data_IF_874663535016
#
_entry.id   IF_874663535016
#
_cell.length_a   1.000
_cell.length_b   1.000
_cell.length_c   1.000
_cell.angle_alpha   90.00
_cell.angle_beta   90.00
_cell.angle_gamma   90.00
#
_symmetry.space_group_name_H-M   'P 1'
#
loop_
_entity.id
_entity.type
_entity.pdbx_description
1 polymer ?
#
# COMPACT_ATOMS: atom_id res chain seq x y z
N UNK A 1 -24.82 -16.64 -0.04
CA UNK A 1 -26.25 -16.31 -0.32
C UNK A 1 -26.07 -16.05 -2.15
N UNK A 2 -27.16 -16.19 -2.76
CA UNK A 2 -27.33 -15.67 -4.61
C UNK A 2 -27.03 -14.29 -4.34
N UNK A 3 -26.93 -13.88 -5.41
CA UNK A 3 -26.82 -12.43 -6.27
C UNK A 3 -27.63 -12.35 -7.64
N UNK A 4 -28.12 -11.67 -8.02
CA UNK A 4 -29.15 -11.72 -9.57
C UNK A 4 -28.41 -10.81 -9.98
N UNK A 5 -27.52 -10.59 -10.97
CA UNK A 5 -26.98 -9.22 -11.75
C UNK A 5 -27.64 -9.44 -13.26
N UNK A 6 -28.44 -7.78 -13.96
CA UNK A 6 -28.65 -8.27 -14.91
C UNK A 6 -27.74 -7.77 -15.95
N UNK A 7 -27.08 -8.58 -16.93
CA UNK A 7 -26.02 -8.32 -18.06
C UNK A 7 -26.68 -7.70 -19.06
N UNK A 8 -25.72 -6.75 -19.86
CA UNK A 8 -26.31 -6.51 -21.12
C UNK A 8 -26.07 -7.86 -22.23
N UNK A 9 -26.79 -7.71 -23.19
CA UNK A 9 -26.14 -8.76 -24.29
C UNK A 9 -25.17 -8.84 -24.65
N UNK A 10 -23.97 -7.91 -24.60
CA UNK A 10 -22.53 -8.17 -25.05
C UNK A 10 -22.12 -9.03 -23.90
N UNK A 11 -22.12 -8.69 -22.84
CA UNK A 11 -21.65 -9.55 -21.71
C UNK A 11 -22.33 -10.74 -21.77
N UNK A 12 -23.25 -11.38 -21.82
CA UNK A 12 -24.11 -12.18 -21.13
C UNK A 12 -22.99 -12.79 -22.90
N UNK A 13 -23.16 -12.76 -23.97
CA UNK A 13 -22.44 -13.38 -25.47
C UNK A 13 -21.46 -13.71 -24.81
N UNK A 14 -20.41 -12.76 -24.35
CA UNK A 14 -19.18 -12.98 -23.64
C UNK A 14 -19.06 -14.39 -22.63
N UNK A 15 -19.84 -14.00 -21.62
CA UNK A 15 -19.85 -15.10 -20.24
C UNK A 15 -20.23 -16.35 -21.28
N UNK A 16 -21.17 -16.69 -22.16
CA UNK A 16 -21.71 -17.63 -22.95
C UNK A 16 -20.59 -18.07 -23.79
N UNK A 17 -19.65 -17.27 -24.58
CA UNK A 17 -18.32 -18.05 -25.40
C UNK A 17 -17.69 -18.37 -24.31
N UNK A 18 -17.08 -17.41 -23.35
CA UNK A 18 -16.12 -18.14 -22.26
C UNK A 18 -16.39 -19.64 -21.17
N UNK A 19 -17.54 -19.61 -21.00
CA UNK A 19 -18.51 -20.81 -20.41
C UNK A 19 -18.46 -22.00 -21.63
N UNK A 20 -18.59 -21.83 -22.75
CA UNK A 20 -18.20 -23.36 -24.13
C UNK A 20 -17.16 -23.32 -24.20
N UNK A 21 -16.34 -22.48 -24.04
CA UNK A 21 -14.82 -23.09 -24.31
C UNK A 21 -14.36 -23.54 -23.28
N UNK A 22 -14.38 -22.72 -22.06
CA UNK A 22 -13.69 -23.93 -21.04
C UNK A 22 -14.40 -24.89 -20.11
N UNK A 23 -15.20 -25.61 -20.96
CA UNK A 23 -16.58 -26.67 -20.47
C UNK A 23 -17.16 -26.40 -19.26
N UNK A 24 -16.84 -24.57 -19.16
CA UNK A 24 -17.39 -24.35 -17.60
C UNK A 24 -18.89 -23.84 -17.46
N UNK A 25 -19.86 -23.70 -16.01
CA UNK A 25 -21.06 -23.45 -15.74
C UNK A 25 -20.92 -21.79 -16.20
N UNK A 26 -21.67 -20.79 -16.38
CA UNK A 26 -21.61 -19.78 -16.18
C UNK A 26 -21.30 -18.88 -15.01
N UNK A 27 -22.06 -19.40 -14.13
CA UNK A 27 -21.83 -18.71 -12.98
C UNK A 27 -20.03 -19.13 -12.22
N UNK A 28 -19.57 -20.41 -12.90
CA UNK A 28 -18.03 -20.65 -12.41
C UNK A 28 -17.24 -19.28 -13.02
N UNK A 29 -17.37 -19.23 -14.46
CA UNK A 29 -16.67 -18.21 -15.49
C UNK A 29 -17.02 -16.64 -14.79
N UNK A 30 -18.36 -16.11 -14.34
CA UNK A 30 -18.28 -14.96 -13.22
C UNK A 30 -17.58 -14.62 -12.34
N UNK A 31 -17.83 -16.00 -11.65
CA UNK A 31 -17.06 -16.05 -10.39
C UNK A 31 -14.98 -16.27 -10.59
N UNK A 32 -14.51 -16.79 -11.27
CA UNK A 32 -13.10 -16.72 -11.99
C UNK A 32 -12.91 -15.40 -12.51
N UNK A 33 -13.56 -14.43 -12.74
CA UNK A 33 -13.68 -13.02 -13.25
C UNK A 33 -13.71 -12.38 -12.19
N UNK A 34 -14.67 -12.56 -11.55
CA UNK A 34 -14.61 -11.47 -9.71
C UNK A 34 -13.39 -11.86 -8.95
N UNK A 35 -13.10 -12.85 -8.76
CA UNK A 35 -11.96 -13.55 -8.00
C UNK A 35 -10.35 -12.70 -8.99
N UNK A 36 -10.52 -12.94 -10.45
CA UNK A 36 -9.32 -12.02 -10.74
C UNK A 36 -9.02 -10.74 -11.22
N UNK A 37 -10.21 -10.31 -11.10
CA UNK A 37 -10.31 -8.64 -10.90
C UNK A 37 -10.21 -7.89 -9.31
N UNK A 38 -10.37 -9.12 -8.10
CA UNK A 38 -10.25 -8.57 -6.61
C UNK A 38 -8.72 -8.73 -6.84
N UNK A 39 -8.02 -9.96 -7.47
CA UNK A 39 -6.60 -9.82 -6.82
C UNK A 39 -6.20 -8.81 -7.53
N UNK A 40 -6.36 -8.37 -9.15
CA UNK A 40 -6.00 -6.95 -9.53
C UNK A 40 -5.95 -5.65 -9.14
N UNK A 41 -7.15 -5.59 -8.12
CA UNK A 41 -7.74 -4.53 -7.20
C UNK A 41 -6.30 -4.26 -5.91
N UNK A 42 -6.15 -5.50 -5.48
CA UNK A 42 -5.26 -5.62 -4.38
C UNK A 42 -3.25 -5.34 -4.73
N UNK A 43 -3.07 -5.99 -6.07
CA UNK A 43 -2.20 -5.59 -6.87
C UNK A 43 -2.42 -4.35 -6.94
N UNK A 44 -3.03 -3.52 -7.16
CA UNK A 44 -3.02 -2.42 -7.68
C UNK A 44 -3.41 -1.06 -6.67
N UNK A 45 -3.64 -1.49 -5.16
CA UNK A 45 -3.51 -0.87 -4.17
C UNK A 45 -2.18 -0.75 -3.86
N UNK A 46 -1.86 0.75 -3.76
CA UNK A 46 -0.50 1.42 -3.52
C UNK A 46 0.12 0.79 -2.45
N UNK A 47 1.42 -0.15 -2.82
CA UNK A 47 1.78 -1.24 -1.37
C UNK A 47 2.54 -0.13 -0.65
N UNK A 48 1.30 -0.38 0.74
CA UNK A 48 1.74 0.82 2.00
C UNK A 48 3.44 1.04 1.73
N UNK A 49 3.35 2.22 1.64
CA UNK A 49 5.00 2.45 1.21
C UNK A 49 5.47 2.14 2.47
N UNK A 50 7.14 2.60 3.01
CA UNK A 50 7.64 1.45 3.62
C UNK A 50 7.60 2.48 5.13
N UNK A 51 7.00 3.89 4.82
CA UNK A 51 6.39 4.92 5.88
C UNK A 51 5.63 4.59 6.55
N UNK A 52 4.55 3.68 5.49
CA UNK A 52 3.02 3.51 5.75
C UNK A 52 3.02 2.35 6.75
N UNK A 53 3.96 1.49 6.63
CA UNK A 53 3.78 0.28 6.98
C UNK A 53 4.78 0.10 8.33
N UNK A 54 5.41 0.90 8.70
CA UNK A 54 6.18 1.27 9.71
C UNK A 54 5.46 2.38 11.05
N UNK A 55 4.72 3.62 10.05
CA UNK A 55 4.03 4.31 10.66
C UNK A 55 3.31 4.12 12.47
N UNK A 56 2.77 2.93 12.22
CA UNK A 56 2.33 2.00 13.87
C UNK A 56 3.40 1.77 14.22
N UNK A 57 4.15 1.65 13.99
CA UNK A 57 5.86 1.11 15.23
C UNK A 57 6.43 2.78 15.24
N UNK A 58 6.38 3.48 14.57
CA UNK A 58 6.63 4.86 15.27
C UNK A 58 6.28 5.30 16.18
N UNK A 59 6.72 5.31 17.27
CA UNK A 59 5.90 6.04 18.60
C UNK A 59 5.47 4.68 19.50
N UNK A 60 5.47 3.56 19.42
CA UNK A 60 4.84 2.48 19.77
C UNK A 60 6.22 1.73 21.00
N UNK A 61 7.37 2.55 20.31
CA UNK A 61 8.60 1.79 21.27
C UNK A 61 8.61 2.61 22.48
N UNK A 62 8.30 2.46 23.05
CA UNK A 62 8.90 3.36 24.71
C UNK A 62 10.07 2.04 25.55
N UNK A 63 10.80 3.11 25.34
CA UNK A 63 12.50 2.19 26.27
C UNK A 63 13.42 2.91 25.41
N UNK A 64 13.62 2.64 24.03
CA UNK A 64 14.86 3.26 23.58
C UNK A 64 15.49 3.95 24.61
N UNK A 65 16.80 4.17 23.99
CA UNK A 65 17.66 5.10 25.11
C UNK A 65 17.20 6.43 25.08
N UNK A 66 17.76 7.10 25.85
CA UNK A 66 17.09 8.46 25.82
C UNK A 66 17.97 9.60 25.40
N UNK A 67 19.52 8.73 25.37
CA UNK A 67 20.90 9.36 24.89
C UNK A 67 20.50 9.50 23.44
N UNK A 68 19.73 8.96 22.58
CA UNK A 68 19.88 9.12 20.89
C UNK A 68 20.02 11.02 20.61
N UNK A 69 18.94 11.58 21.11
CA UNK A 69 18.93 13.38 21.35
C UNK A 69 19.73 13.91 22.70
N UNK A 70 20.45 13.68 23.56
CA UNK A 70 20.89 14.28 24.42
C UNK A 70 21.83 15.44 24.43
N UNK A 71 22.80 15.06 22.88
CA UNK A 71 23.79 15.80 22.44
C UNK A 71 23.45 17.02 21.47
N UNK A 72 22.07 16.91 21.18
CA UNK A 72 21.61 17.92 19.99
C UNK A 72 21.75 19.60 20.33
N UNK A 73 21.19 20.06 21.70
CA UNK A 73 21.87 21.28 21.83
C UNK A 73 23.24 21.80 21.86
N UNK A 74 24.60 21.00 22.26
CA UNK A 74 25.74 20.64 22.41
C UNK A 74 26.70 20.88 20.86
N UNK A 75 25.82 19.72 20.05
CA UNK A 75 26.33 19.84 18.87
C UNK A 75 26.25 21.39 17.53
N UNK A 76 24.69 21.64 18.39
CA UNK A 76 23.96 22.66 17.43
C UNK A 76 24.95 24.16 17.64
N UNK A 77 25.03 24.19 19.30
CA UNK A 77 25.90 25.13 20.11
C UNK A 77 27.60 24.99 18.79
N UNK A 78 28.09 23.68 18.88
CA UNK A 78 29.43 23.44 18.10
C UNK A 78 29.44 24.18 16.58
N UNK A 79 28.64 23.75 16.08
CA UNK A 79 28.25 24.26 14.51
C UNK A 79 27.93 25.79 14.57
N UNK A 80 27.52 26.27 15.53
CA UNK A 80 27.07 28.21 15.45
C UNK A 80 28.36 28.82 15.72
N UNK A 81 29.25 27.92 16.80
CA UNK A 81 30.53 28.63 16.86
C UNK A 81 31.80 28.53 16.10
N UNK A 82 31.32 27.30 15.40
CA UNK A 82 32.59 27.50 13.73
C UNK A 82 31.78 28.46 12.95
N UNK A 83 30.94 28.43 12.71
CA UNK A 83 29.92 29.55 11.53
C UNK A 83 30.23 30.84 12.17
N UNK A 84 30.47 30.91 13.00
CA UNK A 84 31.30 32.20 13.76
C UNK A 84 32.46 32.91 13.63
N UNK A 85 33.63 31.63 13.62
CA UNK A 85 34.91 31.95 13.26
C UNK A 85 35.11 32.19 12.12
N UNK A 86 34.28 31.75 10.84
CA UNK A 86 34.22 31.45 9.76
C UNK A 86 33.92 32.83 9.25
N UNK A 87 33.48 34.20 9.87
CA UNK A 87 32.79 34.94 9.09
C UNK A 87 33.94 36.14 9.89
N UNK A 88 34.75 35.53 10.84
CA UNK A 88 35.41 36.66 11.18
C UNK A 88 36.99 36.75 10.89
N UNK A 89 37.10 35.70 9.96
CA UNK A 89 38.40 35.59 9.12
C UNK A 89 38.03 36.49 7.77
#
# INVERSE_FOLDING_TARGET
MPTSVRLDPKTESLVNRLARRKGQTKSEVIREALLAFARSEEDAKPQRTAYEALAPLIGCVKGGPKDLSERTGEKFRAILLERKRRWSS
#
